data_IF_008403259165
#
_entry.id   IF_008403259165
#
_cell.length_a   1.000
_cell.length_b   1.000
_cell.length_c   1.000
_cell.angle_alpha   90.00
_cell.angle_beta   90.00
_cell.angle_gamma   90.00
#
_symmetry.space_group_name_H-M   'P 1'
#
loop_
_entity.id
_entity.type
_entity.pdbx_description
1 polymer ?
#
# COMPACT_ATOMS: atom_id res chain seq x y z
N UNK A 1 -16.45 -13.14 -0.86
CA UNK A 1 -15.93 -11.94 -2.19
C UNK A 1 -14.28 -12.69 -2.48
N UNK A 2 -14.66 -12.60 -3.57
CA UNK A 2 -13.11 -13.81 -3.85
C UNK A 2 -11.48 -12.61 -3.67
N UNK A 3 -10.75 -13.17 -3.48
CA UNK A 3 -9.48 -12.94 -3.55
C UNK A 3 -9.01 -11.75 -4.69
N UNK A 4 -9.02 -12.22 -5.70
CA UNK A 4 -9.15 -11.24 -6.67
C UNK A 4 -9.57 -10.01 -6.79
N UNK A 5 -11.45 -10.30 -6.28
CA UNK A 5 -11.63 -8.81 -6.02
C UNK A 5 -11.32 -7.92 -5.07
N UNK A 6 -10.83 -8.28 -4.21
CA UNK A 6 -9.82 -7.84 -3.09
C UNK A 6 -8.51 -7.18 -3.73
N UNK A 7 -7.96 -7.60 -4.43
CA UNK A 7 -6.55 -7.43 -5.30
C UNK A 7 -7.22 -6.29 -5.80
N UNK A 8 -7.70 -6.43 -6.71
CA UNK A 8 -8.24 -5.44 -7.74
C UNK A 8 -8.37 -4.30 -7.19
N UNK A 9 -9.38 -3.93 -6.31
CA UNK A 9 -9.86 -2.71 -5.62
C UNK A 9 -9.18 -2.21 -4.83
N UNK A 10 -7.68 -2.95 -4.54
CA UNK A 10 -6.71 -2.18 -3.20
C UNK A 10 -5.87 -1.62 -4.68
N UNK A 11 -5.24 -2.41 -5.79
CA UNK A 11 -4.44 -1.81 -6.70
C UNK A 11 -5.34 -0.26 -6.60
N UNK A 12 -6.48 -0.79 -7.48
CA UNK A 12 -6.92 0.69 -7.86
C UNK A 12 -7.21 1.69 -6.78
N UNK A 13 -7.39 1.33 -5.69
CA UNK A 13 -6.82 2.59 -4.75
C UNK A 13 -5.65 2.92 -4.36
N UNK A 14 -4.52 2.22 -4.97
CA UNK A 14 -3.25 3.24 -4.48
C UNK A 14 -2.66 3.94 -5.87
N UNK A 15 -3.44 3.24 -6.96
CA UNK A 15 -3.03 4.03 -8.02
C UNK A 15 -3.93 5.49 -8.16
N UNK A 16 -5.27 5.49 -7.50
CA UNK A 16 -5.94 6.89 -7.30
C UNK A 16 -5.24 7.58 -6.26
N UNK A 17 -4.95 6.94 -5.05
CA UNK A 17 -3.88 7.81 -4.53
C UNK A 17 -2.74 8.68 -4.78
N UNK A 18 -2.06 7.62 -5.41
CA UNK A 18 -0.86 8.41 -6.55
C UNK A 18 -0.93 9.26 -7.61
N UNK A 19 -1.86 9.20 -8.26
CA UNK A 19 -2.56 10.25 -9.01
C UNK A 19 -3.07 11.61 -8.39
N UNK A 20 -3.52 11.81 -7.05
CA UNK A 20 -3.83 12.49 -6.40
C UNK A 20 -2.76 13.15 -5.71
N UNK A 21 -1.61 12.37 -5.09
CA UNK A 21 -0.54 12.96 -4.57
C UNK A 21 0.42 13.06 -5.60
N UNK A 22 0.77 12.97 -6.72
CA UNK A 22 1.64 13.54 -7.98
C UNK A 22 0.79 14.63 -8.09
N UNK A 23 -0.33 15.15 -8.20
CA UNK A 23 -0.88 16.59 -8.62
C UNK A 23 -0.16 17.51 -7.70
N UNK A 24 0.49 17.29 -6.21
CA UNK A 24 0.40 18.10 -5.02
C UNK A 24 2.01 17.60 -5.40
N UNK A 25 2.98 17.33 -5.46
CA UNK A 25 4.44 17.52 -6.53
C UNK A 25 5.05 15.95 -4.89
N UNK A 26 4.42 15.31 -4.26
CA UNK A 26 4.79 14.77 -2.65
C UNK A 26 5.43 13.07 -3.07
N UNK A 27 5.38 12.93 -4.52
CA UNK A 27 5.47 11.29 -4.97
C UNK A 27 7.11 10.76 -4.82
N UNK A 28 7.28 9.89 -4.30
CA UNK A 28 8.35 8.29 -4.78
C UNK A 28 7.41 7.69 -5.26
N UNK A 29 8.63 7.84 -6.60
CA UNK A 29 7.62 6.69 -7.44
C UNK A 29 7.95 5.00 -7.36
N UNK A 30 9.34 4.75 -7.11
CA UNK A 30 10.27 3.85 -6.63
C UNK A 30 9.02 3.02 -5.58
N UNK A 31 8.85 3.89 -4.01
CA UNK A 31 8.11 3.33 -3.25
C UNK A 31 6.70 3.13 -3.65
N UNK A 32 5.93 3.76 -4.97
CA UNK A 32 4.74 3.34 -5.36
C UNK A 32 4.86 1.93 -6.01
N UNK A 33 5.67 1.94 -7.01
CA UNK A 33 5.66 0.82 -7.45
C UNK A 33 6.11 -0.51 -6.52
N UNK A 34 6.66 -0.50 -5.54
CA UNK A 34 7.35 -1.71 -4.58
C UNK A 34 6.03 -1.75 -3.94
N UNK A 35 4.55 -0.90 -3.73
CA UNK A 35 3.47 -0.77 -3.06
C UNK A 35 2.71 -1.70 -3.82
N UNK A 36 2.55 -1.44 -5.32
CA UNK A 36 1.28 -2.03 -6.16
C UNK A 36 2.25 -3.47 -6.30
N UNK A 37 3.70 -4.05 -6.31
CA UNK A 37 3.33 -5.44 -6.14
C UNK A 37 3.44 -5.71 -5.10
N UNK A 38 3.24 -5.16 -3.81
CA UNK A 38 2.94 -6.39 -2.26
C UNK A 38 1.12 -6.01 -2.02
N UNK A 39 0.72 -4.83 -3.23
CA UNK A 39 -0.72 -5.06 -3.05
C UNK A 39 -1.16 -6.46 -3.66
N UNK A 40 -0.54 -7.01 -4.56
CA UNK A 40 -1.23 -8.17 -5.36
C UNK A 40 -0.69 -9.22 -4.28
N UNK A 41 -0.15 -9.49 -3.27
CA UNK A 41 -0.85 -10.38 -2.19
C UNK A 41 -1.86 -11.39 -1.98
N UNK A 42 -2.31 -12.44 -2.03
CA UNK A 42 -3.41 -13.17 -1.93
C UNK A 42 -4.45 -13.09 -0.25
N UNK A 43 -3.88 -11.67 0.42
CA UNK A 43 -4.41 -11.30 1.74
C UNK A 43 -5.64 -10.35 1.78
N UNK A 44 -6.00 -10.13 3.02
CA UNK A 44 -7.39 -9.61 3.76
C UNK A 44 -7.08 -7.70 3.01
N UNK A 45 -7.69 -6.65 3.08
CA UNK A 45 -7.40 -5.64 3.43
C UNK A 45 -6.58 -5.17 4.82
N UNK A 46 -7.63 -5.57 5.87
CA UNK A 46 -6.76 -5.09 6.90
C UNK A 46 -5.78 -6.30 6.94
N UNK A 47 -5.20 -7.00 7.08
CA UNK A 47 -3.73 -7.90 6.77
C UNK A 47 -2.31 -6.77 6.26
N UNK A 48 -3.08 -6.44 4.82
CA UNK A 48 -2.29 -5.62 4.19
C UNK A 48 -1.90 -4.08 4.59
N UNK A 49 -2.67 -3.73 5.47
CA UNK A 49 -2.73 -2.46 6.04
C UNK A 49 -1.96 -2.37 6.78
N UNK A 50 -2.02 -3.75 8.18
CA UNK A 50 -1.37 -3.88 9.12
C UNK A 50 0.64 -4.02 9.12
N UNK A 51 0.67 -4.86 7.90
CA UNK A 51 1.78 -5.28 7.24
C UNK A 51 2.39 -3.71 6.69
N UNK A 52 1.56 -2.88 6.18
CA UNK A 52 2.23 -1.60 5.07
C UNK A 52 2.54 -0.82 6.47
N UNK A 53 1.59 -0.65 7.51
CA UNK A 53 1.98 0.06 8.21
C UNK A 53 3.46 0.14 8.99
N UNK A 54 3.47 -1.60 9.35
CA UNK A 54 4.70 -1.88 10.23
C UNK A 54 6.01 -1.78 9.56
N UNK A 55 5.92 -1.67 8.02
CA UNK A 55 7.09 -1.97 6.95
C UNK A 55 7.09 -0.49 7.05
N UNK A 56 6.27 0.71 6.98
CA UNK A 56 7.24 2.72 7.36
C UNK A 56 7.12 2.41 8.25
N UNK A 57 6.83 2.33 9.59
CA UNK A 57 7.53 2.42 10.54
C UNK A 57 8.95 1.96 11.23
N UNK A 58 9.22 0.87 10.76
CA UNK A 58 10.17 -0.15 10.52
C UNK A 58 10.87 0.41 10.00
N UNK A 59 11.03 1.52 8.76
CA UNK A 59 11.81 1.65 7.63
C UNK A 59 12.79 3.05 8.81
N UNK A 60 12.32 3.75 10.09
CA UNK A 60 12.56 4.15 10.54
C UNK A 60 12.75 4.48 11.70
N UNK A 61 13.51 2.72 12.32
CA UNK A 61 13.92 2.10 13.40
C UNK A 61 12.54 2.11 14.26
N UNK A 62 11.01 2.45 14.16
CA UNK A 62 10.43 2.25 15.15
C UNK A 62 9.38 1.41 14.98
N UNK A 63 9.01 0.53 16.03
CA UNK A 63 8.24 -0.11 16.51
C UNK A 63 6.37 0.51 16.16
N UNK A 64 5.77 -0.25 15.03
CA UNK A 64 4.07 0.13 15.32
C UNK A 64 3.42 -0.80 16.37
N UNK A 65 3.12 -0.05 17.07
CA UNK A 65 1.82 -0.56 18.02
C UNK A 65 0.48 -0.57 18.03
N UNK A 66 -0.33 -1.28 17.26
CA UNK A 66 -1.56 -0.92 17.45
C UNK A 66 -2.45 -0.45 18.18
#
# INVERSE_FOLDING_TARGET
MEIDKIIEKRIQAIKTAHASNRIECTVNEEEHLAMLERAKEPISNEEFAEREVRRIYAKYGVEYKP
#
